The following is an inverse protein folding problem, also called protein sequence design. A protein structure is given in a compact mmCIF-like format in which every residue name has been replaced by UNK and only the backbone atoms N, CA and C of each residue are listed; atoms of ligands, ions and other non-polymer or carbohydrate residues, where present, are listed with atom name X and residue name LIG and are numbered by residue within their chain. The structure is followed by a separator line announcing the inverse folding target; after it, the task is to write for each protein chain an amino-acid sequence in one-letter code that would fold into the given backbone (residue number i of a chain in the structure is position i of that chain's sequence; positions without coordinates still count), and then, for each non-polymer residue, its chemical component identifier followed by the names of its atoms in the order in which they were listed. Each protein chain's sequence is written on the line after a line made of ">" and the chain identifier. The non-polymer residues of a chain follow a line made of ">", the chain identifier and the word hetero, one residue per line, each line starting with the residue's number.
data_IF_459720105335
#
_entry.id   IF_459720105335
#
_cell.length_a   1.000
_cell.length_b   1.000
_cell.length_c   1.000
_cell.angle_alpha   90.00
_cell.angle_beta   90.00
_cell.angle_gamma   90.00
#
_symmetry.space_group_name_H-M   'P 1'
#
loop_
_entity.id
_entity.type
_entity.pdbx_description
1 polymer ?
#
# COMPACT_ATOMS: atom_id res chain seq x y z
N UNK A 1 23.20 6.44 -0.99
CA UNK A 1 23.21 5.70 -0.15
C UNK A 1 24.53 5.13 0.03
N UNK A 2 25.18 4.55 1.20
CA UNK A 2 26.14 3.58 1.59
C UNK A 2 26.00 1.90 1.49
N UNK A 3 26.36 1.18 0.22
CA UNK A 3 26.29 -0.01 0.44
C UNK A 3 27.82 -0.80 0.06
N UNK A 4 27.86 -1.83 0.72
CA UNK A 4 29.04 -2.32 0.86
C UNK A 4 30.41 -1.62 0.70
N UNK A 5 30.59 -0.81 1.80
CA UNK A 5 31.59 0.50 1.98
C UNK A 5 31.70 1.41 1.04
N UNK A 6 31.19 1.43 -0.02
CA UNK A 6 30.34 2.44 -0.93
C UNK A 6 29.23 3.10 -1.17
N UNK A 7 29.69 4.52 -1.49
CA UNK A 7 28.07 5.63 -1.99
C UNK A 7 28.03 5.21 -3.29
N UNK A 8 26.73 4.65 -2.75
CA UNK A 8 25.80 4.59 -4.74
C UNK A 8 25.09 5.15 -4.77
N UNK A 9 24.65 5.50 -5.74
CA UNK A 9 22.93 5.94 -6.22
C UNK A 9 22.09 4.94 -6.44
N UNK A 10 20.74 5.04 -6.01
CA UNK A 10 20.16 3.90 -5.76
C UNK A 10 18.65 4.65 -6.59
N UNK A 11 18.25 3.47 -6.86
CA UNK A 11 16.56 3.65 -7.66
C UNK A 11 15.75 2.74 -6.33
N UNK A 12 14.92 3.20 -5.74
CA UNK A 12 13.96 1.68 -5.18
C UNK A 12 12.55 2.38 -5.67
N UNK A 13 12.00 0.88 -5.58
CA UNK A 13 10.31 0.89 -5.87
C UNK A 13 10.01 -0.32 -5.00
N UNK A 14 8.67 -0.11 -4.52
CA UNK A 14 8.03 -1.45 -3.69
C UNK A 14 6.46 -1.38 -5.15
N UNK A 15 6.62 -2.83 -5.77
CA UNK A 15 5.40 -2.93 -6.26
C UNK A 15 4.41 -3.54 -5.95
N UNK A 16 3.46 -4.12 -7.08
CA UNK A 16 1.99 -4.57 -6.37
C UNK A 16 2.24 -5.80 -5.24
N UNK A 17 3.60 -6.43 -4.95
CA UNK A 17 3.74 -6.94 -4.07
C UNK A 17 4.11 -6.98 -2.98
N UNK A 18 4.36 -5.45 -2.27
CA UNK A 18 4.77 -4.80 -1.27
C UNK A 18 6.18 -5.05 -0.89
N UNK A 19 7.56 -6.24 -2.24
CA UNK A 19 8.52 -5.87 -1.54
C UNK A 19 9.44 -5.02 -2.50
N UNK A 20 9.92 -4.11 -1.15
CA UNK A 20 10.74 -2.98 -1.96
C UNK A 20 11.87 -3.66 -1.97
N UNK A 21 12.06 -3.21 -3.26
CA UNK A 21 13.24 -3.39 -4.05
C UNK A 21 14.41 -2.28 -4.37
N UNK A 22 15.93 -2.40 -4.53
CA UNK A 22 16.94 -1.29 -4.31
C UNK A 22 17.69 -1.70 -5.67
N UNK A 23 17.66 -0.92 -6.63
CA UNK A 23 19.12 -1.45 -7.36
C UNK A 23 20.11 -0.36 -8.00
N UNK A 24 21.27 -0.31 -7.92
CA UNK A 24 22.31 0.47 -8.63
C UNK A 24 21.62 1.70 -9.65
N UNK A 25 21.45 2.55 -9.57
CA UNK A 25 20.69 3.50 -10.81
C UNK A 25 21.76 3.68 -12.06
N UNK A 26 22.82 3.73 -11.63
CA UNK A 26 22.98 3.67 -13.01
C UNK A 26 23.24 2.24 -13.87
N UNK A 27 23.55 0.87 -13.27
CA UNK A 27 24.12 -0.11 -14.06
C UNK A 27 22.75 -1.19 -13.98
N UNK A 28 21.96 -0.82 -12.80
CA UNK A 28 20.34 -1.78 -12.54
C UNK A 28 21.06 -3.59 -12.10
N UNK A 29 22.64 -2.75 -11.30
CA UNK A 29 22.75 -4.13 -10.29
C UNK A 29 21.51 -4.39 -9.34
N UNK A 30 21.45 -5.22 -8.71
CA UNK A 30 20.94 -5.83 -8.09
C UNK A 30 21.33 -5.26 -6.52
N UNK A 31 20.76 -5.13 -5.69
CA UNK A 31 21.21 -4.44 -3.99
C UNK A 31 20.62 -4.69 -2.85
N UNK A 32 19.23 -5.07 -2.73
CA UNK A 32 18.53 -5.79 -1.88
C UNK A 32 17.13 -5.57 -1.98
N UNK A 33 16.32 -6.62 -1.36
CA UNK A 33 14.90 -6.65 -1.49
C UNK A 33 14.38 -6.19 0.19
N UNK A 34 13.67 -5.60 0.52
CA UNK A 34 13.06 -5.73 2.24
C UNK A 34 11.58 -6.08 1.42
N UNK A 35 10.95 -7.71 1.72
CA UNK A 35 9.45 -7.78 1.63
C UNK A 35 8.70 -7.25 3.33
N UNK A 36 7.37 -6.67 3.07
CA UNK A 36 6.44 -5.90 3.93
C UNK A 36 5.53 -6.58 4.30
N UNK A 37 5.83 -8.08 4.36
CA UNK A 37 4.68 -9.09 4.45
C UNK A 37 2.88 -8.95 3.98
N UNK A 38 2.22 -8.84 3.48
CA UNK A 38 1.22 -8.40 2.70
C UNK A 38 1.10 -9.51 1.75
N UNK A 39 2.15 -10.47 1.18
CA UNK A 39 2.03 -10.89 0.01
C UNK A 39 2.31 -12.69 0.18
N UNK A 40 1.72 -13.43 -0.23
CA UNK A 40 2.49 -15.05 -0.19
C UNK A 40 2.59 -15.61 -1.34
N UNK A 41 3.16 -15.36 -2.50
CA UNK A 41 3.31 -15.67 -3.67
C UNK A 41 4.85 -16.19 -3.87
N UNK A 42 5.16 -15.08 -3.55
CA UNK A 42 6.81 -15.15 -3.34
C UNK A 42 7.73 -15.53 -2.08
N UNK A 43 8.08 -16.96 -2.67
CA UNK A 43 8.74 -17.80 -0.94
C UNK A 43 10.02 -17.18 -1.05
N UNK A 44 11.02 -16.78 -1.66
CA UNK A 44 12.73 -16.90 -2.08
C UNK A 44 12.70 -15.83 -2.71
N UNK A 45 13.95 -15.00 -2.55
CA UNK A 45 14.81 -14.26 -3.37
C UNK A 45 15.54 -13.99 -3.36
N UNK A 46 16.42 -13.88 -4.20
CA UNK A 46 18.46 -14.87 -4.23
C UNK A 46 18.88 -13.45 -3.70
N UNK A 47 19.49 -13.26 -2.56
CA UNK A 47 20.33 -12.39 -2.16
C UNK A 47 21.34 -11.61 -2.65
N UNK A 48 21.70 -12.47 -3.81
CA UNK A 48 22.64 -11.79 -4.87
C UNK A 48 22.12 -11.15 -6.47
N UNK A 49 20.89 -12.04 -6.72
CA UNK A 49 20.25 -11.50 -7.89
C UNK A 49 19.24 -10.76 -8.00
N UNK A 50 18.48 -11.30 -7.09
CA UNK A 50 17.04 -10.20 -7.01
C UNK A 50 15.87 -11.38 -7.51
N UNK A 51 16.60 -12.34 -7.59
CA UNK A 51 15.54 -13.43 -8.90
C UNK A 51 15.00 -14.35 -7.73
N UNK A 52 13.28 -14.16 -8.08
CA UNK A 52 12.50 -13.98 -7.08
C UNK A 52 11.55 -15.95 -7.71
N UNK A 53 11.78 -16.70 -6.92
CA UNK A 53 10.58 -18.27 -6.85
C UNK A 53 9.55 -18.02 -6.23
N UNK A 54 8.55 -17.96 -7.16
CA UNK A 54 6.82 -18.36 -6.85
C UNK A 54 6.63 -19.81 -6.38
N UNK A 55 6.01 -19.19 -5.27
CA UNK A 55 5.02 -20.28 -4.88
C UNK A 55 4.29 -21.33 -5.72
N UNK A 56 4.62 -22.67 -6.19
CA UNK A 56 3.62 -23.41 -7.30
C UNK A 56 2.29 -23.40 -6.65
N UNK A 57 1.95 -23.34 -5.64
CA UNK A 57 0.93 -23.62 -5.00
C UNK A 57 -0.04 -22.40 -5.28
N UNK A 58 0.47 -21.27 -5.07
CA UNK A 58 -0.47 -20.17 -5.77
C UNK A 58 -0.36 -19.64 -6.99
N UNK A 59 -0.06 -20.14 -8.12
CA UNK A 59 -0.44 -20.41 -9.51
C UNK A 59 -2.06 -20.92 -9.63
N UNK A 60 -2.57 -20.54 -10.72
CA UNK A 60 -3.82 -20.59 -11.18
C UNK A 60 -4.69 -22.15 -11.10
N UNK A 61 -5.10 -23.16 -10.30
CA UNK A 61 -5.64 -24.56 -10.79
C UNK A 61 -7.08 -24.61 -10.26
N UNK A 62 -7.61 -24.84 -11.26
CA UNK A 62 -9.05 -25.26 -11.23
C UNK A 62 -9.66 -26.42 -10.01
N UNK A 63 -8.56 -27.45 -9.98
CA UNK A 63 -8.42 -28.40 -8.98
C UNK A 63 -7.86 -28.14 -7.81
N UNK A 64 -7.77 -27.22 -7.52
CA UNK A 64 -6.60 -27.23 -5.91
C UNK A 64 -7.21 -25.13 -5.78
N UNK A 65 -8.10 -24.88 -5.22
CA UNK A 65 -8.47 -23.92 -4.46
C UNK A 65 -7.24 -23.26 -3.71
N UNK A 66 -6.55 -22.18 -3.94
CA UNK A 66 -5.80 -21.42 -3.08
C UNK A 66 -5.87 -20.22 -2.86
N UNK A 67 -5.27 -19.57 -1.77
CA UNK A 67 -5.57 -17.77 -1.39
C UNK A 67 -4.49 -17.75 -1.96
N UNK A 68 -4.43 -16.78 -2.56
CA UNK A 68 -3.18 -15.86 -2.97
C UNK A 68 -3.13 -14.52 -2.75
N UNK A 69 -2.19 -13.96 -1.86
CA UNK A 69 -2.11 -12.16 -1.46
C UNK A 69 -1.00 -11.57 -2.25
N UNK A 70 -0.79 -10.56 -2.57
CA UNK A 70 -2.34 -9.50 -2.51
C UNK A 70 -3.35 -9.70 -3.58
N UNK A 71 -4.66 -9.19 -3.48
CA UNK A 71 -5.55 -9.63 -4.77
C UNK A 71 -4.76 -8.57 -5.76
N UNK A 72 -5.71 -8.53 -6.86
CA UNK A 72 -5.09 -8.66 -8.45
C UNK A 72 -5.03 -6.33 -8.55
N UNK A 73 -5.62 -5.99 -7.16
CA UNK A 73 -4.85 -4.21 -7.52
C UNK A 73 -4.21 -4.33 -6.72
N UNK A 74 -3.02 -5.53 -5.96
CA UNK A 74 -2.24 -5.33 -5.26
C UNK A 74 -1.83 -5.05 -3.38
N UNK A 75 -0.87 -5.22 -3.22
CA UNK A 75 -0.96 -4.52 -1.88
C UNK A 75 -0.86 -3.24 -1.98
N UNK A 76 -0.24 -2.93 -2.80
CA UNK A 76 -0.28 -1.44 -3.37
C UNK A 76 0.17 -0.97 -4.77
N UNK A 77 -0.75 -0.62 -5.51
CA UNK A 77 -0.63 0.06 -6.78
C UNK A 77 -0.11 1.60 -7.33
N UNK A 78 -0.80 2.53 -7.66
CA UNK A 78 -0.32 3.29 -7.50
C UNK A 78 0.69 4.34 -6.84
N UNK A 79 -0.36 4.26 -5.77
CA UNK A 79 -0.39 5.44 -4.48
C UNK A 79 1.12 5.54 -4.24
N UNK A 80 1.70 6.51 -4.44
CA UNK A 80 2.75 7.01 -4.55
C UNK A 80 3.32 6.43 -2.96
N UNK A 81 4.91 6.30 -2.39
CA UNK A 81 5.76 5.90 -1.39
C UNK A 81 6.33 7.24 -0.97
N UNK A 82 6.31 7.64 0.17
CA UNK A 82 7.19 8.40 0.81
C UNK A 82 8.19 8.29 1.41
N UNK A 83 9.48 8.85 1.03
CA UNK A 83 11.05 8.59 1.91
C UNK A 83 11.27 10.19 2.95
N UNK A 84 11.45 9.83 3.96
CA UNK A 84 12.16 11.25 5.32
C UNK A 84 13.47 10.79 5.12
N UNK A 85 14.36 11.85 4.78
CA UNK A 85 15.85 11.46 4.57
C UNK A 85 16.44 11.51 6.31
N UNK A 86 15.80 12.43 7.12
CA UNK A 86 15.70 12.91 8.69
C UNK A 86 15.79 11.16 9.38
N UNK A 87 15.10 10.73 9.18
CA UNK A 87 14.56 9.10 9.81
C UNK A 87 15.18 8.13 9.13
N UNK A 88 15.46 8.43 7.65
CA UNK A 88 16.00 7.15 6.59
C UNK A 88 14.61 5.63 6.87
N UNK A 89 13.49 6.49 6.60
CA UNK A 89 12.47 5.55 6.86
C UNK A 89 11.72 6.08 5.52
N UNK A 90 11.21 4.50 5.02
CA UNK A 90 10.40 4.60 3.14
C UNK A 90 8.86 4.62 3.78
N UNK A 91 7.83 5.03 4.07
CA UNK A 91 6.80 4.73 4.21
C UNK A 91 5.48 4.18 2.89
N UNK A 92 5.04 3.16 3.39
CA UNK A 92 4.81 2.80 2.16
C UNK A 92 2.51 2.22 2.72
N UNK A 93 2.12 3.05 1.94
CA UNK A 93 0.48 2.37 1.73
C UNK A 93 0.13 1.22 1.21
N UNK A 94 -0.63 0.62 2.37
CA UNK A 94 -0.65 -1.46 1.81
C UNK A 94 -1.85 -1.24 2.58
N UNK A 95 -2.13 -2.21 1.42
CA UNK A 95 -4.05 -2.84 1.68
C UNK A 95 -3.37 -4.76 2.26
N UNK A 96 -4.53 -5.23 3.04
CA UNK A 96 -4.15 -5.92 3.47
C UNK A 96 -5.33 -7.16 2.74
N UNK A 97 -5.47 -7.43 1.56
CA UNK A 97 -6.20 -8.24 1.19
C UNK A 97 -5.94 -9.37 -0.19
N UNK A 98 -6.54 -10.54 0.29
CA UNK A 98 -6.03 -11.49 -0.89
C UNK A 98 -7.71 -11.88 -1.84
N UNK A 99 -7.31 -12.55 -3.25
CA UNK A 99 -7.88 -13.31 -3.49
C UNK A 99 -7.92 -14.70 -3.32
N UNK A 100 -8.90 -15.99 -3.89
CA UNK A 100 -8.82 -17.24 -3.51
C UNK A 100 -9.06 -17.70 -5.49
N UNK A 101 -7.95 -18.67 -6.01
CA UNK A 101 -8.55 -19.04 -7.15
C UNK A 101 -8.81 -20.57 -6.41
N UNK A 102 -10.12 -20.55 -8.14
CA UNK A 102 -10.48 -22.29 -7.67
C UNK A 102 -12.01 -22.31 -8.72
N UNK A 103 -13.33 -22.81 -8.62
CA UNK A 103 -14.14 -23.48 -9.35
C UNK A 103 -15.50 -22.07 -9.36
N UNK A 104 -15.24 -21.44 -8.63
CA UNK A 104 -16.08 -19.94 -8.12
C UNK A 104 -15.11 -18.88 -8.42
N UNK A 105 -16.58 -17.72 -9.04
CA UNK A 105 -16.14 -16.42 -9.10
C UNK A 105 -15.82 -15.78 -10.58
N UNK A 106 -15.17 -14.74 -10.82
CA UNK A 106 -14.90 -14.64 -12.44
C UNK A 106 -13.53 -15.20 -13.01
N UNK A 107 -14.28 -15.64 -14.00
CA UNK A 107 -13.09 -16.92 -14.92
C UNK A 107 -11.98 -15.85 -15.64
N UNK A 108 -10.59 -16.05 -15.12
CA UNK A 108 -9.50 -15.64 -15.81
C UNK A 108 -9.69 -16.33 -17.54
N UNK A 109 -9.22 -15.34 -18.28
CA UNK A 109 -9.51 -15.79 -19.90
C UNK A 109 -8.49 -16.71 -19.72
N UNK A 110 -7.45 -16.54 -19.38
CA UNK A 110 -5.96 -17.45 -19.94
C UNK A 110 -6.21 -18.72 -19.03
N UNK A 111 -6.63 -18.90 -17.92
CA UNK A 111 -6.84 -20.43 -17.54
C UNK A 111 -7.97 -21.15 -17.19
N UNK A 112 -9.07 -20.12 -17.34
CA UNK A 112 -10.22 -20.37 -17.46
C UNK A 112 -10.67 -20.75 -15.90
N UNK A 113 -10.01 -20.12 -14.87
CA UNK A 113 -9.72 -20.91 -13.50
C UNK A 113 -10.55 -19.43 -12.83
N UNK A 114 -11.42 -19.77 -11.87
CA UNK A 114 -12.18 -18.83 -11.26
C UNK A 114 -11.89 -17.53 -10.12
N UNK A 115 -11.71 -16.39 -9.71
CA UNK A 115 -10.92 -15.82 -9.06
C UNK A 115 -12.33 -15.20 -8.31
N UNK A 116 -12.01 -15.67 -7.09
CA UNK A 116 -13.38 -15.08 -5.89
C UNK A 116 -12.64 -13.87 -4.65
N UNK A 117 -12.99 -13.22 -4.15
CA UNK A 117 -12.56 -12.47 -2.96
C UNK A 117 -12.09 -13.62 -1.67
N UNK A 118 -10.86 -13.14 -1.21
CA UNK A 118 -10.43 -13.72 0.09
C UNK A 118 -10.24 -12.64 0.96
N UNK A 119 -9.68 -13.11 2.59
CA UNK A 119 -9.49 -12.63 3.57
C UNK A 119 -7.61 -12.56 3.33
N UNK A 120 -6.85 -11.59 3.87
CA UNK A 120 -5.51 -11.51 4.58
C UNK A 120 -5.99 -12.09 5.62
N UNK A 121 -5.03 -13.04 5.99
CA UNK A 121 -4.87 -14.20 7.48
C UNK A 121 -4.15 -12.83 8.49
N UNK A 122 -3.81 -11.59 8.51
CA UNK A 122 -3.63 -10.62 9.54
C UNK A 122 -4.76 -10.13 9.50
N UNK A 123 -5.98 -9.67 8.44
CA UNK A 123 -6.66 -9.10 8.98
C UNK A 123 -8.03 -9.26 9.68
N UNK A 124 -7.89 -10.26 10.96
CA UNK A 124 -8.69 -11.28 11.62
C UNK A 124 -8.90 -9.75 12.82
N UNK A 125 -8.24 -8.68 12.89
CA UNK A 125 -8.16 -7.78 14.03
C UNK A 125 -9.03 -6.93 13.21
N UNK A 126 -9.86 -7.33 11.82
CA UNK A 126 -10.92 -6.49 11.47
C UNK A 126 -10.24 -4.88 10.94
N UNK A 127 -8.60 -4.92 10.35
CA UNK A 127 -8.15 -3.78 9.85
C UNK A 127 -7.58 -4.34 8.06
N UNK A 128 -8.11 -3.81 7.64
CA UNK A 128 -7.93 -3.83 5.54
C UNK A 128 -6.32 -2.70 5.42
N UNK A 129 -6.04 -1.84 5.73
CA UNK A 129 -5.45 -0.99 6.23
C UNK A 129 -3.92 -0.71 6.58
N UNK A 130 -2.98 -0.74 6.13
CA UNK A 130 -1.52 -0.47 6.37
C UNK A 130 -0.59 0.40 6.12
N UNK A 131 -0.60 1.22 6.65
CA UNK A 131 0.72 2.35 6.71
C UNK A 131 1.64 1.65 7.72
N UNK A 132 3.06 1.12 6.49
CA UNK A 132 4.20 0.84 7.34
C UNK A 132 5.38 1.65 6.79
N UNK A 133 6.37 1.15 7.86
CA UNK A 133 7.78 1.67 7.71
C UNK A 133 8.78 0.54 6.99
N UNK A 134 9.83 1.15 6.18
CA UNK A 134 10.96 0.40 5.87
C UNK A 134 11.84 1.41 6.62
N UNK A 135 12.92 0.71 7.64
CA UNK A 135 14.49 1.13 7.42
C UNK A 135 15.70 0.65 6.55
N UNK A 136 15.43 1.78 5.43
CA UNK A 136 15.97 1.82 4.38
C UNK A 136 17.28 1.44 4.33
N UNK A 137 18.32 1.90 5.19
CA UNK A 137 19.66 1.88 5.95
C UNK A 137 19.79 0.50 6.29
N UNK A 138 18.81 -0.09 7.24
CA UNK A 138 19.24 -1.29 8.54
C UNK A 138 18.62 -2.57 7.52
N UNK A 139 17.86 -1.93 6.53
CA UNK A 139 17.13 -3.00 5.37
C UNK A 139 16.49 -4.12 5.97
N UNK A 140 15.13 -3.28 6.77
CA UNK A 140 14.44 -4.14 7.73
C UNK A 140 13.31 -3.77 8.12
N UNK A 141 11.87 -4.02 8.20
CA UNK A 141 10.56 -3.74 8.72
C UNK A 141 11.21 -2.49 10.22
N UNK A 142 10.33 -1.39 10.17
CA UNK A 142 10.64 -0.64 11.16
C UNK A 142 9.35 -0.72 11.93
N UNK A 143 8.37 0.37 12.20
CA UNK A 143 6.41 0.33 12.07
C UNK A 143 5.58 -0.12 11.45
N UNK A 144 4.92 -0.80 11.70
CA UNK A 144 2.91 -0.50 11.39
C UNK A 144 2.02 -0.07 12.04
N UNK A 145 1.47 0.74 11.16
CA UNK A 145 0.11 1.35 12.18
C UNK A 145 -0.97 0.11 10.85
N UNK A 146 -1.52 -0.30 11.63
CA UNK A 146 -2.82 -1.06 11.08
C UNK A 146 -3.76 -0.08 11.18
N UNK A 147 -5.21 -0.17 10.41
CA UNK A 147 -6.38 1.06 10.36
C UNK A 147 -7.32 0.03 9.62
N UNK A 148 -8.63 -0.07 10.03
CA UNK A 148 -9.42 -0.30 9.22
C UNK A 148 -9.90 -0.29 7.57
N UNK A 149 -9.43 0.72 7.42
CA UNK A 149 -9.70 1.42 6.24
C UNK A 149 -8.53 1.37 5.81
N UNK A 150 -8.62 1.09 3.99
CA UNK A 150 -7.64 1.08 3.20
C UNK A 150 -6.89 2.62 3.02
N UNK A 151 -5.41 2.78 2.61
CA UNK A 151 -5.46 3.91 2.14
C UNK A 151 -5.23 3.99 0.78
N UNK A 152 -5.84 5.51 0.45
CA UNK A 152 -6.07 5.41 -1.18
C UNK A 152 -5.34 6.71 -1.87
N UNK A 153 -4.32 7.51 -1.33
CA UNK A 153 -3.48 8.49 -1.82
C UNK A 153 -2.25 8.22 -1.91
N UNK A 154 -1.65 9.05 -2.16
CA UNK A 154 0.15 9.18 -1.99
C UNK A 154 0.39 9.27 -0.48
N UNK A 155 1.20 8.89 0.15
CA UNK A 155 1.86 9.73 1.15
C UNK A 155 3.15 10.71 0.79
N UNK A 156 2.84 11.76 2.15
CA UNK A 156 4.04 12.67 1.74
C UNK A 156 4.10 12.67 3.27
N UNK A 157 5.66 12.54 3.08
CA UNK A 157 6.29 12.52 5.10
C UNK A 157 6.94 14.31 4.45
N UNK A 158 7.24 15.34 5.70
CA UNK A 158 7.84 16.20 5.74
C UNK A 158 8.55 16.49 6.29
N UNK A 159 9.51 17.43 6.54
CA UNK A 159 10.40 17.74 8.05
C UNK A 159 9.95 18.32 8.79
N UNK A 160 8.55 18.11 9.68
CA UNK A 160 8.01 18.76 10.61
C UNK A 160 7.79 17.13 10.99
N UNK A 161 8.22 16.28 11.11
CA UNK A 161 7.89 14.57 11.83
C UNK A 161 6.95 14.22 11.47
N UNK A 162 6.08 14.72 10.42
CA UNK A 162 4.73 13.88 10.26
C UNK A 162 4.56 13.56 8.67
N UNK A 163 4.11 12.31 7.97
CA UNK A 163 3.45 11.37 7.44
C UNK A 163 1.86 11.60 6.77
N UNK A 164 1.62 12.34 6.10
CA UNK A 164 -0.04 11.83 5.84
C UNK A 164 -0.15 11.45 4.96
N UNK A 165 -1.60 11.03 4.92
CA UNK A 165 -2.21 9.74 3.79
C UNK A 165 -3.88 10.26 3.54
N UNK A 166 -4.64 9.65 2.72
CA UNK A 166 -5.91 9.48 2.90
C UNK A 166 -6.31 8.12 2.89
N UNK A 167 -7.55 8.18 3.43
CA UNK A 167 -8.11 6.98 3.13
C UNK A 167 -9.72 6.74 2.45
N UNK A 168 -9.93 5.63 2.22
CA UNK A 168 -11.46 4.97 1.89
C UNK A 168 -12.65 5.17 3.12
N UNK A 169 -11.92 5.62 4.23
CA UNK A 169 -13.07 6.02 5.35
C UNK A 169 -12.93 7.30 5.32
N UNK A 170 -13.66 8.63 3.97
CA UNK A 170 -13.14 9.83 3.78
C UNK A 170 -12.55 10.37 4.91
N UNK A 171 -10.96 10.43 5.00
CA UNK A 171 -10.47 11.39 5.65
C UNK A 171 -9.10 11.05 5.13
N UNK A 172 -8.47 13.26 5.62
CA UNK A 172 -6.92 12.85 5.28
C UNK A 172 -6.27 12.57 6.81
N UNK A 173 -5.35 12.38 7.32
CA UNK A 173 -4.63 12.12 8.58
C UNK A 173 -3.10 12.29 8.47
N UNK A 174 -2.89 12.65 9.40
CA UNK A 174 -1.18 12.50 10.07
C UNK A 174 -0.71 11.74 11.16
N UNK A 175 0.18 11.40 10.19
CA UNK A 175 1.23 10.08 11.62
C UNK A 175 2.42 10.91 11.91
N UNK A 176 2.98 10.00 12.88
CA UNK A 176 4.11 10.61 13.54
C UNK A 176 5.00 10.03 12.84
N UNK A 177 6.29 10.60 12.42
CA UNK A 177 6.96 9.55 11.41
C UNK A 177 8.06 8.89 11.76
N UNK A 178 8.48 8.49 12.73
CA UNK A 178 9.59 7.63 13.54
C UNK A 178 8.04 6.26 14.16
N UNK A 179 7.21 6.71 14.54
CA UNK A 179 6.49 5.82 15.60
C UNK A 179 5.21 5.56 14.63
N UNK A 180 4.68 6.16 13.63
CA UNK A 180 3.21 5.66 12.98
C UNK A 180 2.05 5.67 13.69
N UNK A 181 1.89 6.82 14.98
CA UNK A 181 0.97 7.07 15.68
C UNK A 181 0.48 8.10 15.26
N UNK A 182 -0.92 7.71 15.12
CA UNK A 182 -1.97 8.86 14.85
C UNK A 182 -1.87 10.21 15.27
N UNK A 183 -1.79 10.95 14.62
CA UNK A 183 -1.48 12.38 15.57
C UNK A 183 -2.94 13.18 15.15
N UNK A 184 -3.45 13.68 13.84
CA UNK A 184 -4.26 13.89 13.61
C UNK A 184 -5.05 13.95 12.53
N UNK A 185 -6.69 14.01 12.55
CA UNK A 185 -7.59 13.44 11.24
C UNK A 185 -8.11 14.68 11.12
N UNK A 186 -8.64 14.98 9.80
CA UNK A 186 -9.66 15.65 8.68
C UNK A 186 -10.63 14.76 8.65
N UNK A 187 -11.90 15.03 8.41
CA UNK A 187 -12.48 13.90 7.47
C UNK A 187 -12.96 15.21 6.28
N UNK A 188 -12.97 13.95 5.26
CA UNK A 188 -13.61 14.75 3.99
C UNK A 188 -14.52 14.76 3.11
N UNK A 189 -15.29 15.70 2.01
CA UNK A 189 -16.26 15.44 1.70
C UNK A 189 -16.44 14.10 0.56
N UNK A 190 -15.20 14.01 0.58
CA UNK A 190 -15.14 12.92 -0.49
C UNK A 190 -13.73 11.74 -0.53
N UNK A 191 -14.02 10.26 -1.27
CA UNK A 191 -13.34 9.60 -1.53
C UNK A 191 -11.66 10.45 -1.74
N UNK A 192 -10.77 10.67 -1.08
CA UNK A 192 -9.21 10.79 -1.61
C UNK A 192 -8.63 10.24 -2.18
N UNK A 193 -8.51 10.63 -3.83
CA UNK A 193 -7.75 9.67 -4.94
C UNK A 193 -6.89 10.03 -5.73
N UNK A 194 -5.67 10.84 -5.03
CA UNK A 194 -4.66 11.73 -5.93
C UNK A 194 -3.20 12.03 -5.04
N UNK A 195 -2.78 12.35 -5.54
CA UNK A 195 -1.33 12.86 -4.66
C UNK A 195 -1.30 13.83 -3.84
N UNK A 196 -1.15 13.50 -2.48
CA UNK A 196 -0.85 14.92 -1.13
C UNK A 196 0.31 15.67 -1.81
N UNK A 197 0.22 16.80 -1.95
CA UNK A 197 1.17 17.87 -1.74
C UNK A 197 1.24 19.19 -0.47
N UNK A 198 2.13 19.45 -0.68
CA UNK A 198 2.40 20.66 0.30
C UNK A 198 3.38 22.13 -0.47
N UNK A 199 2.90 22.72 0.23
CA UNK A 199 3.71 24.34 -0.44
C UNK A 199 2.81 25.16 0.57
N UNK A 200 3.56 26.61 0.02
CA UNK A 200 3.80 27.58 1.32
C UNK A 200 3.56 29.00 0.42
N UNK A 201 2.83 29.81 0.72
CA UNK A 201 2.13 31.15 0.82
C UNK A 201 2.79 31.89 1.55
N UNK A 202 4.13 32.73 1.96
CA UNK A 202 4.62 33.39 2.72
C UNK A 202 5.05 32.62 3.89
N UNK A 203 4.71 32.88 5.14
CA UNK A 203 5.27 31.96 6.13
C UNK A 203 4.29 30.67 6.48
N UNK A 204 2.81 30.96 5.81
CA UNK A 204 1.76 29.90 5.90
C UNK A 204 2.03 28.55 5.36
N UNK A 205 2.56 27.26 5.48
CA UNK A 205 2.39 26.21 4.99
C UNK A 205 0.81 25.67 4.97
N UNK A 206 0.52 25.16 3.38
CA UNK A 206 -0.41 24.68 3.26
C UNK A 206 -0.59 22.94 2.67
N UNK A 207 -1.37 21.86 3.09
CA UNK A 207 -1.25 20.67 2.89
C UNK A 207 -2.66 20.11 1.84
N UNK A 208 -2.56 19.88 0.47
CA UNK A 208 -3.59 19.74 -0.75
C UNK A 208 -3.70 18.98 -1.02
N UNK A 209 -5.02 18.14 -1.13
CA UNK A 209 -5.30 16.57 -1.82
C UNK A 209 -6.76 17.06 -2.70
N UNK A 210 -6.88 16.36 -3.36
CA UNK A 210 -7.07 16.41 -4.52
C UNK A 210 -8.91 15.00 -3.99
N UNK A 211 -10.06 15.26 -4.22
CA UNK A 211 -10.62 14.63 -3.49
C UNK A 211 -11.82 14.00 -5.14
N UNK A 212 -12.56 13.17 -4.63
CA UNK A 212 -14.30 12.66 -5.45
C UNK A 212 -13.55 12.27 -7.08
N UNK A 213 -12.34 12.26 -7.76
CA UNK A 213 -12.25 11.15 -8.29
C UNK A 213 -11.53 9.82 -8.31
N UNK A 214 -12.60 8.61 -8.31
CA UNK A 214 -12.42 7.28 -8.44
C UNK A 214 -11.52 6.77 -9.85
N UNK A 215 -10.55 6.27 -9.46
CA UNK A 215 -9.80 5.80 -10.57
C UNK A 215 -10.16 3.85 -10.37
N UNK A 216 -9.49 2.91 -10.96
CA UNK A 216 -10.19 1.97 -11.41
C UNK A 216 -9.44 0.92 -9.75
N UNK A 217 -8.18 1.26 -9.20
CA UNK A 217 -7.84 0.96 -8.03
C UNK A 217 -8.06 1.45 -6.81
N UNK A 218 -8.71 2.49 -6.80
CA UNK A 218 -9.63 3.42 -5.40
C UNK A 218 -11.58 2.25 -5.26
N UNK A 219 -11.70 2.32 -6.91
CA UNK A 219 -13.09 1.72 -7.42
C UNK A 219 -13.00 0.15 -7.08
N UNK A 220 -12.23 -0.56 -7.43
CA UNK A 220 -12.02 -2.13 -6.39
C UNK A 220 -11.85 -1.84 -4.80
N UNK A 221 -10.89 -1.25 -4.72
CA UNK A 221 -10.59 -1.17 -3.05
C UNK A 221 -11.77 -0.79 -2.91
N UNK A 222 -12.38 0.08 -2.76
CA UNK A 222 -14.00 0.40 -2.00
C UNK A 222 -14.32 -0.43 -2.18
N UNK A 223 -14.84 -1.56 -3.06
CA UNK A 223 -15.80 -2.53 -3.29
C UNK A 223 -15.34 -3.56 -2.34
N UNK A 224 -13.93 -3.66 -2.53
CA UNK A 224 -13.43 -4.93 -1.97
C UNK A 224 -13.66 -4.36 0.21
N UNK A 225 -13.57 -3.47 0.34
CA UNK A 225 -13.90 -2.88 1.82
C UNK A 225 -14.68 -2.93 2.03
N UNK A 226 -15.80 -2.48 1.15
CA UNK A 226 -17.39 -2.99 1.64
C UNK A 226 -17.38 -4.31 1.96
N UNK A 227 -17.79 -5.43 1.13
CA UNK A 227 -17.67 -6.72 0.88
C UNK A 227 -16.73 -7.25 2.67
N UNK A 228 -15.39 -6.44 2.81
CA UNK A 228 -15.01 -6.54 4.17
C UNK A 228 -15.46 -6.52 5.42
N UNK A 229 -16.21 -5.29 5.50
CA UNK A 229 -16.97 -4.74 6.23
C UNK A 229 -18.38 -5.44 6.48
N UNK A 230 -19.04 -5.86 4.82
CA UNK A 230 -20.59 -6.54 5.39
C UNK A 230 -20.15 -8.02 5.90
N UNK A 231 -19.07 -8.76 5.48
CA UNK A 231 -18.70 -10.21 6.19
C UNK A 231 -18.63 -9.76 7.84
N UNK A 232 -18.32 -8.74 8.06
CA UNK A 232 -18.00 -8.30 9.64
C UNK A 232 -19.50 -7.64 10.29
N UNK A 233 -20.37 -7.76 9.52
CA UNK A 233 -21.81 -7.13 9.98
C UNK A 233 -21.56 -5.65 9.79
N UNK A 234 -21.00 -4.71 9.32
CA UNK A 234 -20.08 -3.27 9.85
C UNK A 234 -21.23 -2.65 8.43
N UNK A 235 -21.47 -1.34 8.97
CA UNK A 235 -21.97 -0.65 7.53
C UNK A 235 -20.98 -0.17 6.44
N UNK A 236 -21.87 -0.41 5.59
CA UNK A 236 -21.37 0.39 4.25
C UNK A 236 -20.35 1.14 4.21
N UNK A 237 -19.31 1.88 3.68
CA UNK A 237 -19.02 2.67 3.68
C UNK A 237 -20.03 3.62 2.25
N UNK A 238 -20.96 4.25 2.89
CA UNK A 238 -21.24 5.27 1.81
C UNK A 238 -20.84 5.85 0.71
N UNK A 239 -20.61 6.04 -0.39
CA UNK A 239 -19.94 6.52 -1.78
C UNK A 239 -20.46 7.65 -1.64
N UNK A 240 -19.55 9.02 -1.47
CA UNK A 240 -20.06 10.58 -1.39
C UNK A 240 -20.69 11.30 -2.80
N UNK A 241 -21.29 11.83 -2.50
CA UNK A 241 -22.26 12.67 -3.81
C UNK A 241 -21.88 13.79 -4.28
N UNK A 242 -20.67 14.07 -3.70
CA UNK A 242 -19.75 15.46 -4.14
C UNK A 242 -19.76 16.30 -2.86
N UNK A 243 -18.96 17.41 -3.26
CA UNK A 243 -18.27 18.04 -2.10
C UNK A 243 -17.29 19.11 -2.94
N UNK A 244 -16.27 19.63 -1.52
CA UNK A 244 -15.17 20.65 -1.99
C UNK A 244 -14.51 19.47 -2.82
N UNK A 245 -13.76 20.04 -4.01
CA UNK A 245 -12.69 19.08 -4.67
C UNK A 245 -11.44 19.18 -4.66
N UNK A 246 -11.00 19.84 -3.71
CA UNK A 246 -9.17 20.32 -3.69
C UNK A 246 -9.90 20.77 -1.87
N UNK A 247 -8.73 20.03 -0.65
CA UNK A 247 -9.21 20.41 0.46
C UNK A 247 -7.64 21.12 0.63
N UNK A 248 -7.05 21.68 1.57
CA UNK A 248 -6.29 23.03 1.60
C UNK A 248 -5.67 23.09 2.97
#
# INVERSE_FOLDING_TARGET
>A
MTIGGRTRKVVMTAGKMAILEAVDAATGEYLFSVDAGTQNIITHIDPKTGAKTIDPEKLPDPTRPTVFCPGVSGARAWPPTSYSPQTGLLYLPLTKWCMRFGPEGSKLLTSGVGISPAEHADSSDGTMGRLQAIDVKGRKLAWVHNQSSPLSTSLLATAGGVVFSGDLDPALKAFDDTTGKLLWTAKLDDLPSSSIVTYSIGKTQYVAVVVGLRNNHVGDLSRMYNNFRKRRSETAIETPNGGAAIWV
#
